data_IF_829251503354
#
_entry.id   IF_829251503354
#
_cell.length_a   1.000
_cell.length_b   1.000
_cell.length_c   1.000
_cell.angle_alpha   90.00
_cell.angle_beta   90.00
_cell.angle_gamma   90.00
#
_symmetry.space_group_name_H-M   'P 1'
#
loop_
_entity.id
_entity.type
_entity.pdbx_description
1 polymer ?
#
# COMPACT_ATOMS: atom_id res chain seq x y z
N UNK A 1 38.62 -8.91 3.29
CA UNK A 1 38.77 -7.49 3.19
C UNK A 1 37.94 -6.69 2.82
N UNK A 2 37.22 -6.42 3.43
CA UNK A 2 35.72 -5.92 3.14
C UNK A 2 35.67 -4.38 2.50
N UNK A 3 37.20 -3.91 2.75
CA UNK A 3 37.45 -1.98 3.01
C UNK A 3 38.90 -1.84 2.27
N UNK A 4 39.44 -2.48 1.34
CA UNK A 4 40.09 -2.07 0.41
C UNK A 4 39.79 -0.96 -0.45
N UNK A 5 40.77 -0.35 -1.22
CA UNK A 5 40.71 1.30 -2.28
C UNK A 5 40.07 0.46 -3.60
N UNK A 6 39.75 -0.70 -3.48
CA UNK A 6 39.14 -1.28 -4.81
C UNK A 6 37.97 -1.89 -4.50
N UNK A 7 37.19 -1.75 -3.50
CA UNK A 7 36.04 -2.03 -2.74
C UNK A 7 34.87 -1.06 -3.72
N UNK A 8 33.88 -1.51 -4.28
CA UNK A 8 32.60 -1.07 -5.17
C UNK A 8 32.05 0.06 -4.09
N UNK A 9 32.46 -0.47 -2.64
CA UNK A 9 31.72 0.53 -1.70
C UNK A 9 32.46 1.42 -1.11
N UNK A 10 33.86 1.51 -1.62
CA UNK A 10 34.83 2.52 -0.84
C UNK A 10 34.86 3.66 -1.02
N UNK A 11 33.77 4.79 -0.45
CA UNK A 11 34.27 6.45 -0.65
C UNK A 11 35.22 6.85 0.38
N UNK A 12 35.84 7.60 -0.47
CA UNK A 12 36.91 8.21 0.27
C UNK A 12 36.69 9.37 0.98
N UNK A 13 35.86 10.10 0.30
CA UNK A 13 35.69 11.19 1.65
C UNK A 13 35.14 10.29 3.06
N UNK A 14 34.20 9.35 2.97
CA UNK A 14 33.42 9.10 4.05
C UNK A 14 34.99 8.53 5.01
N UNK A 15 35.83 7.64 4.06
CA UNK A 15 37.13 6.90 4.62
C UNK A 15 37.82 8.39 5.32
N UNK A 16 38.31 8.85 5.09
CA UNK A 16 39.14 10.11 5.39
C UNK A 16 38.51 10.83 6.71
N UNK A 17 37.02 11.27 6.70
CA UNK A 17 35.90 11.79 7.80
C UNK A 17 36.46 10.39 8.94
N UNK A 18 36.41 9.00 9.15
CA UNK A 18 36.52 8.56 9.80
C UNK A 18 38.17 8.67 10.23
N UNK A 19 38.91 8.54 9.57
CA UNK A 19 40.38 8.77 10.07
C UNK A 19 40.48 10.45 10.98
N UNK A 20 39.84 11.48 11.19
CA UNK A 20 39.58 12.53 11.63
C UNK A 20 38.44 12.22 12.82
N UNK A 21 38.20 11.32 13.26
CA UNK A 21 37.30 11.11 14.50
C UNK A 21 38.18 10.83 15.78
N UNK A 22 37.59 12.04 16.15
CA UNK A 22 38.65 12.41 17.78
C UNK A 22 37.23 12.53 18.67
N UNK A 23 37.27 12.10 19.95
CA UNK A 23 36.69 11.88 20.80
C UNK A 23 35.80 13.66 21.02
N UNK A 24 36.28 14.58 21.26
CA UNK A 24 36.17 15.58 20.72
C UNK A 24 34.85 16.37 19.65
N UNK A 25 35.03 15.54 18.59
CA UNK A 25 34.54 16.11 17.72
C UNK A 25 33.40 15.03 17.28
N UNK A 26 33.07 13.71 17.77
CA UNK A 26 32.17 12.69 17.45
C UNK A 26 30.85 13.53 17.75
N UNK A 27 30.55 14.17 18.35
CA UNK A 27 29.33 15.13 18.96
C UNK A 27 28.85 15.61 17.48
N UNK A 28 29.90 16.28 17.28
CA UNK A 28 29.37 17.55 15.73
C UNK A 28 29.38 16.67 14.42
N UNK A 29 29.80 15.64 14.65
CA UNK A 29 29.79 14.74 13.17
C UNK A 29 28.15 13.68 13.38
N UNK A 30 27.86 13.73 14.41
CA UNK A 30 26.58 12.88 15.20
C UNK A 30 25.45 13.95 14.77
N UNK A 31 26.07 15.02 14.77
CA UNK A 31 24.55 16.28 14.74
C UNK A 31 24.72 16.75 13.45
N UNK A 32 26.08 16.99 12.73
CA UNK A 32 25.48 16.80 11.26
C UNK A 32 25.00 15.87 10.20
N UNK A 33 25.40 14.84 10.69
CA UNK A 33 24.62 13.50 10.26
C UNK A 33 23.26 13.09 10.91
N UNK A 34 22.63 13.67 11.61
CA UNK A 34 21.21 13.60 11.91
C UNK A 34 20.36 14.54 11.43
N UNK A 35 21.18 15.95 11.19
CA UNK A 35 20.72 17.17 10.31
C UNK A 35 20.46 17.09 8.80
N UNK A 36 21.70 15.82 7.88
CA UNK A 36 21.22 15.67 6.84
C UNK A 36 20.58 14.25 6.65
N UNK A 37 20.09 13.74 7.49
CA UNK A 37 19.04 12.53 7.94
C UNK A 37 17.59 13.46 7.96
N UNK A 38 17.53 14.25 8.78
CA UNK A 38 16.09 15.08 8.89
C UNK A 38 16.34 16.34 7.93
N UNK A 39 17.11 16.84 7.20
CA UNK A 39 16.83 17.43 5.95
C UNK A 39 16.43 16.21 4.90
N UNK A 40 16.39 15.12 4.76
CA UNK A 40 16.69 13.94 4.02
C UNK A 40 15.19 13.28 4.51
N UNK A 41 14.25 13.80 4.91
CA UNK A 41 12.62 13.71 5.48
C UNK A 41 11.43 14.76 4.66
N UNK A 42 11.93 15.19 3.44
CA UNK A 42 11.35 16.30 2.41
C UNK A 42 9.97 15.36 2.19
N UNK A 43 8.73 15.85 2.52
CA UNK A 43 7.23 15.32 1.83
C UNK A 43 7.98 15.36 0.36
N UNK A 44 7.82 14.09 -0.14
CA UNK A 44 7.44 14.66 -1.80
C UNK A 44 6.29 15.16 -2.43
N UNK A 45 6.26 16.34 -2.13
CA UNK A 45 5.18 16.93 -3.31
C UNK A 45 5.96 17.65 -4.09
N UNK A 46 4.56 17.59 -5.40
CA UNK A 46 4.89 17.88 -6.72
C UNK A 46 5.84 17.23 -7.74
N UNK A 47 6.74 16.02 -7.44
CA UNK A 47 7.74 15.32 -7.94
C UNK A 47 6.97 14.15 -8.88
N UNK A 48 6.37 14.21 -9.56
CA UNK A 48 6.53 13.39 -10.39
C UNK A 48 7.43 11.86 -10.47
N UNK A 49 7.09 10.86 -10.31
CA UNK A 49 8.03 9.42 -10.19
C UNK A 49 7.39 9.03 -11.38
N UNK A 50 8.64 8.60 -12.60
CA UNK A 50 8.40 7.91 -13.78
C UNK A 50 9.21 7.22 -14.22
N UNK A 51 8.97 5.63 -14.50
CA UNK A 51 10.25 4.54 -15.14
C UNK A 51 11.32 4.39 -14.42
N UNK A 52 10.86 4.69 -12.76
CA UNK A 52 11.69 4.70 -11.75
C UNK A 52 11.41 3.29 -10.86
N UNK A 53 11.94 2.49 -10.99
CA UNK A 53 11.46 1.15 -9.74
C UNK A 53 12.17 1.15 -8.89
N UNK A 54 11.30 1.45 -7.70
CA UNK A 54 12.10 1.74 -5.73
C UNK A 54 11.83 0.26 -5.70
N UNK A 55 13.57 -0.28 -5.38
CA UNK A 55 13.88 -1.48 -5.13
C UNK A 55 14.71 -1.43 -3.28
N UNK A 56 14.08 -2.18 -2.59
CA UNK A 56 14.47 -1.79 -1.00
C UNK A 56 14.60 -0.61 -0.71
N UNK A 57 13.47 0.22 -1.13
CA UNK A 57 13.94 1.54 -0.15
C UNK A 57 12.74 1.62 0.86
N UNK A 58 13.30 2.09 2.31
CA UNK A 58 12.55 2.44 3.45
C UNK A 58 11.87 3.78 3.25
N UNK A 59 10.68 3.75 3.15
CA UNK A 59 9.50 4.90 2.91
C UNK A 59 8.93 5.10 4.92
N UNK A 60 9.75 5.42 5.09
CA UNK A 60 9.12 5.90 6.23
C UNK A 60 8.71 7.55 7.07
N UNK A 61 7.43 7.81 7.32
CA UNK A 61 7.38 9.11 7.40
C UNK A 61 6.97 10.25 6.72
N UNK A 62 6.91 9.89 5.39
CA UNK A 62 7.47 10.88 3.89
C UNK A 62 5.97 10.68 3.75
N UNK A 63 5.07 11.85 3.82
CA UNK A 63 3.71 12.23 2.58
C UNK A 63 4.50 12.21 1.58
N UNK A 64 3.31 11.50 0.56
CA UNK A 64 3.38 11.96 -0.77
C UNK A 64 2.24 12.59 -1.35
N UNK A 65 2.36 13.71 -1.54
CA UNK A 65 1.24 15.03 -1.89
C UNK A 65 1.50 15.49 -3.30
N UNK A 66 0.18 15.41 -4.35
CA UNK A 66 0.46 15.60 -5.63
C UNK A 66 1.83 14.70 -6.51
N UNK A 67 2.14 13.55 -6.05
CA UNK A 67 3.26 12.89 -6.81
C UNK A 67 2.58 11.86 -7.78
N UNK A 68 2.41 11.89 -9.00
CA UNK A 68 1.65 10.88 -9.73
C UNK A 68 2.92 9.87 -10.13
N UNK A 69 2.64 8.42 -10.17
CA UNK A 69 3.41 7.51 -10.03
C UNK A 69 2.98 6.75 -11.50
N UNK A 70 3.66 6.73 -12.53
CA UNK A 70 3.81 6.15 -13.74
C UNK A 70 4.87 4.58 -13.83
N UNK A 71 4.92 3.85 -14.44
CA UNK A 71 5.65 2.47 -14.51
C UNK A 71 6.57 2.45 -13.58
N UNK A 72 6.01 2.84 -12.07
CA UNK A 72 7.13 2.57 -11.14
C UNK A 72 6.91 1.45 -10.19
N UNK A 73 7.55 0.43 -10.62
CA UNK A 73 7.44 -0.67 -9.51
C UNK A 73 7.92 -0.50 -8.19
N UNK A 74 7.09 -1.29 -7.18
CA UNK A 74 7.29 -0.57 -5.85
C UNK A 74 8.34 -2.49 -4.91
N UNK A 75 9.04 -2.98 -5.04
CA UNK A 75 9.43 -4.02 -4.88
C UNK A 75 9.99 -3.93 -3.25
N UNK A 76 9.83 -4.71 -2.65
CA UNK A 76 10.75 -4.78 -1.17
C UNK A 76 10.82 -3.48 -0.56
N UNK A 77 9.74 -2.44 -0.82
CA UNK A 77 9.91 -1.59 -0.50
C UNK A 77 8.50 -0.86 1.16
N UNK A 78 8.59 -0.93 2.18
CA UNK A 78 7.82 -1.00 3.22
C UNK A 78 8.01 0.42 3.37
N UNK A 79 6.12 0.59 4.03
CA UNK A 79 6.36 2.28 3.99
C UNK A 79 5.72 2.36 5.07
N UNK A 80 5.61 3.05 6.24
CA UNK A 80 5.07 3.51 7.79
C UNK A 80 4.63 4.81 7.56
N UNK A 81 3.83 5.26 8.19
CA UNK A 81 3.01 6.51 8.45
C UNK A 81 3.60 7.59 7.31
N UNK A 82 3.45 7.04 5.81
CA UNK A 82 3.64 8.22 5.12
C UNK A 82 1.81 7.66 4.50
N UNK A 83 1.20 9.55 4.59
CA UNK A 83 -0.11 9.19 3.77
C UNK A 83 0.31 10.15 2.52
N UNK A 84 -0.67 9.45 1.27
CA UNK A 84 -0.62 9.30 -0.14
C UNK A 84 -2.21 10.04 -0.31
N UNK A 85 -1.77 11.20 -1.36
CA UNK A 85 -2.95 12.72 -1.18
C UNK A 85 -2.52 13.10 -2.58
N UNK A 86 -3.60 12.75 -3.67
CA UNK A 86 -3.65 13.37 -4.79
C UNK A 86 -2.35 12.76 -5.86
N UNK A 87 -2.33 11.47 -5.49
CA UNK A 87 -1.10 11.17 -6.39
C UNK A 87 -1.67 9.56 -6.98
N UNK A 88 -2.14 10.18 -8.38
CA UNK A 88 -2.66 8.56 -9.18
C UNK A 88 -1.39 8.09 -9.42
N UNK A 89 -1.65 6.45 -9.63
CA UNK A 89 -0.48 5.03 -9.73
C UNK A 89 -1.39 5.29 -11.14
N UNK A 90 -0.50 4.57 -12.24
CA UNK A 90 -0.83 3.91 -13.24
C UNK A 90 0.42 3.26 -13.53
N UNK A 91 0.07 1.39 -13.86
CA UNK A 91 0.83 0.55 -13.88
C UNK A 91 1.87 0.79 -12.69
N UNK A 92 1.53 0.78 -11.43
CA UNK A 92 2.83 0.34 -10.83
C UNK A 92 2.41 -0.46 -9.30
N UNK A 93 2.94 -1.90 -10.14
CA UNK A 93 2.82 -3.38 -8.98
C UNK A 93 3.41 -2.88 -7.97
N UNK A 94 2.98 -3.35 -6.44
CA UNK A 94 3.47 -3.59 -5.27
C UNK A 94 3.71 -4.95 -5.44
N UNK A 95 5.07 -5.24 -4.68
CA UNK A 95 5.47 -6.32 -4.59
C UNK A 95 5.68 -6.42 -3.45
N UNK A 96 5.49 -7.26 -2.18
CA UNK A 96 6.20 -7.53 -0.87
C UNK A 96 6.20 -5.99 -0.45
N UNK A 97 5.48 -5.24 -0.80
CA UNK A 97 5.78 -3.82 0.09
C UNK A 97 4.68 -3.68 1.15
N UNK A 98 4.81 -4.25 2.67
CA UNK A 98 4.03 -4.29 3.66
C UNK A 98 3.81 -2.43 3.91
N UNK A 99 2.47 -2.38 3.63
CA UNK A 99 2.41 -0.87 4.27
C UNK A 99 1.53 -0.76 5.32
N UNK A 100 1.79 0.11 6.46
CA UNK A 100 0.87 0.52 7.79
C UNK A 100 0.82 2.08 8.26
N UNK A 101 -0.73 2.40 8.05
CA UNK A 101 -0.91 3.67 8.44
C UNK A 101 -0.60 4.64 7.29
N UNK A 102 -0.62 4.16 6.41
CA UNK A 102 -0.35 4.94 4.71
C UNK A 102 -2.01 5.10 4.76
N UNK A 103 -2.49 6.28 4.70
CA UNK A 103 -3.91 6.65 4.14
C UNK A 103 -3.69 6.95 2.93
N UNK A 104 -4.60 6.37 2.19
CA UNK A 104 -5.16 6.59 0.24
C UNK A 104 -6.09 7.80 0.45
N UNK A 105 -5.63 8.97 -0.03
CA UNK A 105 -7.03 9.94 0.09
C UNK A 105 -6.87 10.46 -1.54
N UNK A 106 -7.67 10.35 -2.26
CA UNK A 106 -8.04 10.91 -3.65
C UNK A 106 -7.20 10.79 -4.59
N UNK A 107 -6.75 8.92 -4.55
CA UNK A 107 -5.63 8.51 -5.29
C UNK A 107 -5.73 7.76 -5.74
N UNK A 108 -6.57 7.48 -7.45
CA UNK A 108 -6.67 6.18 -7.49
C UNK A 108 -5.65 5.63 -8.54
N UNK A 109 -6.02 4.06 -8.51
CA UNK A 109 -4.93 3.58 -9.09
C UNK A 109 -5.26 2.61 -10.55
N UNK A 110 -4.88 2.65 -11.40
CA UNK A 110 -4.94 1.67 -12.29
C UNK A 110 -3.55 0.74 -12.75
N UNK A 111 -4.17 -0.81 -13.15
CA UNK A 111 -3.31 -1.49 -13.33
C UNK A 111 -2.00 -1.77 -12.71
N UNK A 112 -2.22 -1.60 -10.85
CA UNK A 112 -1.57 -1.47 -10.13
C UNK A 112 -1.97 -2.62 -9.10
N UNK A 113 -1.23 -4.17 -9.91
CA UNK A 113 -1.54 -5.45 -8.81
C UNK A 113 -0.76 -5.49 -7.20
N UNK A 114 -1.32 -5.70 -6.41
CA UNK A 114 -0.41 -5.86 -5.35
C UNK A 114 -0.55 -7.00 -4.82
N UNK A 115 0.85 -7.65 -4.83
CA UNK A 115 1.22 -8.89 -4.44
C UNK A 115 2.28 -9.16 -3.27
N UNK A 116 1.77 -10.46 -2.62
CA UNK A 116 2.41 -10.71 -0.90
C UNK A 116 2.67 -9.30 -0.26
N UNK A 117 1.76 -8.20 -0.08
CA UNK A 117 1.69 -6.89 0.57
C UNK A 117 0.67 -6.74 1.61
N UNK A 118 1.02 -7.00 2.76
CA UNK A 118 -0.25 -6.57 4.01
C UNK A 118 -0.61 -5.50 4.04
N UNK A 119 -1.36 -5.07 3.89
CA UNK A 119 -1.98 -4.23 4.46
C UNK A 119 -3.00 -3.84 5.84
N UNK A 120 -2.49 -2.56 6.09
CA UNK A 120 -2.99 -2.85 7.96
C UNK A 120 -3.10 -1.14 8.58
N UNK A 121 -4.22 -0.91 9.07
CA UNK A 121 -4.43 0.58 8.97
C UNK A 121 -4.24 1.52 8.12
N UNK A 122 -4.80 1.24 6.54
CA UNK A 122 -4.80 2.06 5.55
C UNK A 122 -6.38 2.21 5.17
N UNK A 123 -6.78 3.41 5.43
CA UNK A 123 -8.09 4.20 4.82
C UNK A 123 -8.21 4.53 3.57
N UNK A 124 -8.72 3.61 2.66
CA UNK A 124 -8.72 4.05 0.95
C UNK A 124 -9.89 5.34 0.98
N UNK A 125 -9.69 6.49 0.92
CA UNK A 125 -10.81 6.91 0.50
C UNK A 125 -10.96 7.80 -0.80
N UNK A 126 -12.09 8.48 -1.31
CA UNK A 126 -11.70 8.89 -2.37
C UNK A 126 -10.89 8.60 -3.79
N UNK A 127 -10.46 7.31 -3.72
CA UNK A 127 -9.45 6.82 -4.40
C UNK A 127 -10.31 5.49 -5.15
N UNK A 128 -10.75 5.78 -6.38
CA UNK A 128 -11.54 4.47 -7.29
C UNK A 128 -10.34 3.46 -7.96
N UNK A 129 -10.39 2.32 -7.29
CA UNK A 129 -9.32 1.06 -8.23
C UNK A 129 -9.41 0.36 -9.33
N UNK A 130 -8.79 0.23 -10.17
CA UNK A 130 -9.17 -0.17 -11.80
C UNK A 130 -8.13 -0.97 -12.19
N UNK A 131 -9.01 -3.07 -12.47
CA UNK A 131 -7.29 -3.59 -12.66
C UNK A 131 -6.35 -3.10 -11.32
N UNK A 132 -7.15 -3.62 -10.21
CA UNK A 132 -5.84 -3.41 -9.10
C UNK A 132 -5.99 -5.10 -8.20
N UNK A 133 -5.72 -6.43 -8.94
CA UNK A 133 -5.50 -7.53 -8.14
C UNK A 133 -4.78 -7.71 -6.55
N UNK A 134 -5.64 -7.68 -5.93
CA UNK A 134 -4.72 -7.96 -4.60
C UNK A 134 -4.79 -9.80 -3.89
N UNK A 135 -3.37 -10.17 -4.40
CA UNK A 135 -3.07 -11.52 -4.08
C UNK A 135 -1.99 -11.86 -3.03
N UNK A 136 -2.56 -12.78 -2.73
CA UNK A 136 -1.64 -12.95 -1.05
C UNK A 136 -1.16 -11.53 -0.04
N UNK A 137 -2.65 -10.92 -0.31
CA UNK A 137 -2.12 -9.75 0.53
C UNK A 137 -3.14 -9.10 1.56
N UNK A 138 -3.20 -9.59 2.61
CA UNK A 138 -4.04 -9.88 3.92
C UNK A 138 -4.46 -7.66 4.12
N UNK A 139 -5.67 -7.64 4.32
CA UNK A 139 -5.81 -6.24 4.43
C UNK A 139 -7.07 -6.36 5.85
N UNK A 140 -6.01 -5.42 6.93
CA UNK A 140 -6.42 -5.61 7.94
C UNK A 140 -6.84 -3.87 8.57
N UNK A 141 -8.33 -3.37 9.68
CA UNK A 141 -8.58 -2.06 9.82
C UNK A 141 -8.44 -1.06 8.34
N UNK A 142 -9.04 -1.69 7.56
CA UNK A 142 -8.43 -0.65 6.30
C UNK A 142 -9.59 -0.03 5.52
N UNK A 143 -10.56 0.51 6.06
CA UNK A 143 -11.73 0.99 5.65
C UNK A 143 -11.86 1.64 3.82
N UNK A 144 -12.53 1.14 2.86
CA UNK A 144 -12.53 2.10 2.14
C UNK A 144 -13.98 2.52 1.67
N UNK A 145 -13.97 4.22 1.65
CA UNK A 145 -14.86 5.10 1.61
C UNK A 145 -15.40 5.64 0.33
N UNK A 146 -16.33 5.63 -0.62
CA UNK A 146 -16.21 6.02 -1.96
C UNK A 146 -15.56 5.81 -2.83
N UNK A 147 -14.70 4.52 -2.67
CA UNK A 147 -13.74 4.14 -3.35
C UNK A 147 -14.17 3.04 -4.50
N UNK A 148 -15.02 3.42 -5.36
CA UNK A 148 -15.01 2.37 -6.42
C UNK A 148 -14.18 1.28 -7.01
N UNK A 149 -14.43 0.22 -7.48
CA UNK A 149 -13.47 -0.58 -7.73
C UNK A 149 -13.99 -1.42 -8.72
N UNK A 150 -13.35 -1.53 -10.14
CA UNK A 150 -13.69 -2.38 -11.44
C UNK A 150 -12.57 -3.27 -11.01
N UNK A 151 -13.21 -4.45 -11.51
CA UNK A 151 -11.45 -5.08 -11.89
C UNK A 151 -11.11 -5.66 -10.80
N UNK A 152 -10.88 -5.53 -9.63
CA UNK A 152 -9.98 -5.78 -8.87
C UNK A 152 -10.30 -7.20 -8.09
N UNK A 153 -10.28 -8.69 -8.44
CA UNK A 153 -10.16 -9.51 -7.59
C UNK A 153 -9.34 -9.92 -6.48
N UNK A 154 -10.09 -10.41 -5.65
CA UNK A 154 -9.54 -10.84 -4.06
C UNK A 154 -8.88 -12.03 -4.49
N UNK A 155 -7.74 -12.44 -4.21
CA UNK A 155 -7.12 -14.15 -4.27
C UNK A 155 -6.41 -14.28 -3.08
N UNK A 156 -6.79 -15.18 -1.78
CA UNK A 156 -6.21 -15.70 -1.01
C UNK A 156 -5.40 -14.49 -0.26
N UNK A 157 -6.28 -13.16 0.06
CA UNK A 157 -6.78 -11.86 0.55
C UNK A 157 -7.43 -11.92 2.00
N UNK A 158 -7.22 -12.57 3.09
CA UNK A 158 -8.31 -12.19 3.58
C UNK A 158 -8.01 -10.52 4.30
N UNK A 159 -9.75 -10.63 4.48
CA UNK A 159 -9.93 -9.19 5.20
C UNK A 159 -10.98 -9.45 6.43
N UNK A 160 -10.36 -8.45 7.32
CA UNK A 160 -10.73 -8.31 8.33
C UNK A 160 -10.71 -6.74 9.01
N UNK A 161 -11.88 -6.65 10.13
CA UNK A 161 -12.07 -5.03 10.16
C UNK A 161 -12.26 -3.83 9.11
N UNK A 162 -12.38 -4.35 7.76
CA UNK A 162 -12.04 -3.26 6.85
C UNK A 162 -14.17 -2.80 6.30
N UNK A 163 -14.63 -1.77 6.69
CA UNK A 163 -15.97 -1.63 6.02
C UNK A 163 -15.63 -1.40 4.80
N UNK A 164 -16.70 -1.43 3.60
CA UNK A 164 -16.70 -0.45 2.78
C UNK A 164 -17.93 -0.18 2.85
N UNK A 165 -18.17 1.47 2.13
CA UNK A 165 -18.82 2.55 2.60
C UNK A 165 -19.16 3.08 1.62
N UNK A 166 -20.23 3.13 0.78
CA UNK A 166 -20.68 4.20 -0.59
C UNK A 166 -19.15 3.41 -1.34
N UNK A 167 -18.80 2.14 -1.63
CA UNK A 167 -18.16 1.70 -2.62
C UNK A 167 -18.71 -0.03 -3.63
N UNK A 168 -19.16 0.68 -4.89
CA UNK A 168 -19.25 0.19 -5.85
C UNK A 168 -18.69 -0.68 -5.58
N UNK A 169 -18.56 -1.94 -6.56
CA UNK A 169 -17.75 -3.13 -7.14
C UNK A 169 -18.33 -3.37 -8.73
N UNK A 170 -17.67 -3.93 -9.57
CA UNK A 170 -17.88 -4.30 -10.43
C UNK A 170 -17.07 -5.65 -10.97
N UNK A 171 -17.11 -6.61 -11.33
CA UNK A 171 -16.31 -7.95 -12.24
C UNK A 171 -15.12 -8.04 -11.20
N UNK A 172 -15.47 -7.62 -9.40
CA UNK A 172 -14.26 -8.22 -8.78
C UNK A 172 -14.64 -9.21 -7.86
N UNK A 173 -14.66 -10.66 -8.43
CA UNK A 173 -14.22 -11.69 -7.38
C UNK A 173 -13.63 -12.11 -6.32
N UNK A 174 -14.23 -12.68 -5.57
CA UNK A 174 -13.00 -12.92 -4.19
C UNK A 174 -12.97 -14.32 -4.13
N UNK A 175 -11.75 -15.12 -4.23
CA UNK A 175 -11.41 -16.17 -4.55
C UNK A 175 -11.01 -16.24 -2.69
N UNK A 176 -10.92 -17.50 -2.18
CA UNK A 176 -10.36 -18.08 -0.86
C UNK A 176 -9.83 -16.85 -0.15
N UNK A 177 -10.44 -16.10 0.27
CA UNK A 177 -10.48 -14.51 0.78
C UNK A 177 -11.67 -14.34 1.63
N UNK A 178 -11.43 -15.14 3.22
CA UNK A 178 -12.23 -14.83 4.40
C UNK A 178 -12.29 -13.47 4.98
N UNK A 179 -13.47 -12.91 5.02
CA UNK A 179 -14.25 -11.57 5.28
C UNK A 179 -14.55 -12.03 7.10
N UNK A 180 -13.95 -11.07 7.98
CA UNK A 180 -14.50 -11.09 9.29
C UNK A 180 -14.52 -9.43 9.82
N UNK A 181 -15.83 -9.41 10.01
CA UNK A 181 -16.28 -8.15 11.11
C UNK A 181 -15.95 -7.11 9.52
N UNK A 182 -16.25 -7.06 8.27
CA UNK A 182 -16.64 -6.45 7.28
C UNK A 182 -17.34 -5.70 6.36
N UNK A 183 -18.55 -5.07 7.36
CA UNK A 183 -19.53 -4.91 6.78
C UNK A 183 -19.91 -3.89 5.47
N UNK A 184 -20.72 -4.24 4.76
CA UNK A 184 -20.82 -3.69 3.25
C UNK A 184 -21.71 -2.76 3.47
N UNK A 185 -22.15 -1.25 3.29
CA UNK A 185 -22.98 -0.74 3.46
C UNK A 185 -22.96 0.26 2.14
N UNK A 186 -23.97 0.05 1.58
CA UNK A 186 -24.82 1.05 0.81
C UNK A 186 -23.96 0.77 -0.90
N UNK A 187 -22.93 -0.31 -0.70
CA UNK A 187 -21.72 -1.08 -1.82
C UNK A 187 -22.56 -1.66 -2.81
N UNK A 188 -23.41 -1.43 -3.90
CA UNK A 188 -23.46 -2.22 -4.95
C UNK A 188 -22.41 -2.96 -5.49
N UNK A 189 -22.86 -4.65 -5.64
CA UNK A 189 -22.09 -5.49 -6.19
C UNK A 189 -22.70 -5.59 -7.52
N UNK A 190 -22.11 -5.55 -8.58
CA UNK A 190 -22.16 -5.95 -10.56
C UNK A 190 -21.52 -7.14 -10.66
N UNK A 191 -21.74 -8.00 -11.10
CA UNK A 191 -20.97 -9.45 -11.79
C UNK A 191 -19.93 -9.92 -11.10
N UNK A 192 -20.13 -9.93 -9.77
CA UNK A 192 -19.03 -10.25 -8.95
C UNK A 192 -19.45 -11.62 -8.54
N UNK A 193 -18.21 -12.12 -7.53
CA UNK A 193 -18.51 -13.92 -7.40
C UNK A 193 -17.69 -13.88 -5.73
N UNK A 194 -18.22 -14.66 -4.86
CA UNK A 194 -17.82 -14.81 -3.48
C UNK A 194 -17.61 -16.58 -3.69
N UNK A 195 -16.28 -16.76 -3.87
CA UNK A 195 -15.46 -18.22 -3.99
C UNK A 195 -14.67 -18.57 -2.79
N UNK A 196 -15.36 -20.06 -1.84
CA UNK A 196 -14.24 -20.06 -1.18
C UNK A 196 -14.20 -19.19 -0.32
N UNK A 197 -15.19 -18.24 0.04
CA UNK A 197 -14.45 -17.26 0.83
C UNK A 197 -15.66 -17.30 1.89
N UNK A 198 -15.65 -17.89 2.91
CA UNK A 198 -16.43 -17.58 3.92
C UNK A 198 -16.37 -16.23 4.94
N UNK A 199 -17.76 -15.56 5.27
CA UNK A 199 -18.01 -14.62 5.93
C UNK A 199 -18.79 -14.57 7.13
N UNK A 200 -17.98 -13.52 8.23
CA UNK A 200 -18.86 -14.33 9.70
C UNK A 200 -18.74 -13.01 10.20
N UNK A 201 -19.90 -11.82 10.75
CA UNK A 201 -19.99 -10.86 11.22
C UNK A 201 -19.96 -9.66 10.48
N UNK A 202 -20.26 -9.84 9.61
CA UNK A 202 -20.09 -9.00 7.48
C UNK A 202 -21.44 -8.54 6.93
N UNK A 203 -22.26 -7.96 7.79
CA UNK A 203 -23.79 -7.39 7.48
C UNK A 203 -23.55 -6.98 5.72
N UNK A 204 -24.58 -7.27 4.94
CA UNK A 204 -24.52 -6.13 4.34
C UNK A 204 -26.05 -5.21 4.18
N UNK A 205 -25.64 -4.17 4.24
CA UNK A 205 -26.98 -3.27 4.23
C UNK A 205 -26.81 -2.32 3.11
N UNK A 206 -28.04 -2.54 2.62
CA UNK A 206 -28.71 -1.66 1.16
C UNK A 206 -27.68 -1.96 0.28
N UNK A 207 -27.44 -2.79 0.41
CA UNK A 207 -26.04 -3.12 -1.10
C UNK A 207 -26.75 -4.00 -2.05
N UNK A 208 -27.34 -3.30 -2.89
CA UNK A 208 -28.11 -4.34 -4.31
C UNK A 208 -26.84 -5.20 -5.06
N UNK A 209 -27.03 -6.77 -4.66
CA UNK A 209 -26.19 -7.37 -5.63
C UNK A 209 -26.99 -8.26 -6.65
N UNK A 210 -26.48 -7.59 -7.95
CA UNK A 210 -26.76 -7.64 -9.39
C UNK A 210 -25.70 -8.64 -10.07
N UNK A 211 -26.40 -9.80 -10.08
CA UNK A 211 -25.65 -11.11 -10.89
C UNK A 211 -23.79 -11.57 -9.92
N UNK A 212 -24.88 -11.42 -8.73
CA UNK A 212 -23.54 -12.07 -7.77
C UNK A 212 -23.66 -13.66 -7.42
N UNK A 213 -22.75 -14.22 -7.36
CA UNK A 213 -22.78 -15.92 -7.38
C UNK A 213 -21.41 -15.88 -6.02
N UNK A 214 -22.67 -17.24 -5.03
CA UNK A 214 -21.90 -17.58 -3.83
C UNK A 214 -21.31 -18.72 -3.99
N UNK A 215 -20.46 -19.38 -3.99
CA UNK A 215 -20.30 -20.63 -4.13
C UNK A 215 -19.13 -21.31 -2.90
N UNK A 216 -19.27 -22.12 -2.43
CA UNK A 216 -18.80 -22.65 -1.09
C UNK A 216 -18.51 -21.67 0.01
N UNK A 217 -19.34 -20.60 0.35
CA UNK A 217 -18.87 -19.58 1.08
C UNK A 217 -19.85 -19.72 1.83
N UNK A 218 -19.66 -20.02 3.27
CA UNK A 218 -20.65 -20.26 4.42
C UNK A 218 -20.49 -18.67 4.93
N UNK A 219 -21.68 -18.58 5.29
CA UNK A 219 -21.94 -17.39 6.25
C UNK A 219 -22.22 -17.49 7.42
N UNK A 220 -21.80 -16.85 8.76
CA UNK A 220 -22.00 -17.09 9.71
C UNK A 220 -22.02 -15.41 10.66
N UNK A 221 -23.84 -15.67 11.24
CA UNK A 221 -23.81 -14.02 11.78
C UNK A 221 -23.95 -13.15 11.27
N UNK A 222 -24.45 -13.01 9.53
CA UNK A 222 -24.39 -11.63 8.95
C UNK A 222 -25.49 -12.00 7.98
#
# INVERSE_FOLDING_TARGET
>A
MIYGQNSPYYDPKLFQRFLHLNNSNIASYIEEDIHKLAKRKRAVILSPISFSPLILTLNNLNPVILSPAIFSPLILAPSILGPIILSPWLFVPLILTPRLLTPLILSPAVFSPVILSPLALQPVILSPGAFVPLILSPVLLSPFILSPQVFTPLILSPLALNPFILNPSVLSPVILSPFVLSPIILSPAFLSALILSPYALSPIIQSPLIAYSVILSPSYLS
#
